data_IF_977114128976
#
_entry.id   IF_977114128976
#
_cell.length_a   1.000
_cell.length_b   1.000
_cell.length_c   1.000
_cell.angle_alpha   90.00
_cell.angle_beta   90.00
_cell.angle_gamma   90.00
#
_symmetry.space_group_name_H-M   'P 1'
#
loop_
_entity.id
_entity.type
_entity.pdbx_description
1 polymer ?
#
# COMPACT_ATOMS: atom_id res chain seq x y z
N UNK A 1 -4.67 -26.24 5.65
CA UNK A 1 -3.96 -25.61 7.06
C UNK A 1 -3.93 -24.02 6.51
N UNK A 2 -5.56 -22.98 6.50
CA UNK A 2 -5.01 -21.97 6.08
C UNK A 2 -4.68 -20.55 7.01
N UNK A 3 -4.23 -21.22 8.58
CA UNK A 3 -3.26 -20.49 8.90
C UNK A 3 -2.03 -20.52 9.08
N UNK A 4 -1.19 -21.48 8.50
CA UNK A 4 -0.26 -21.65 7.91
C UNK A 4 -0.03 -20.77 6.97
N UNK A 5 -0.42 -20.25 5.84
CA UNK A 5 -0.14 -19.67 4.65
C UNK A 5 -0.79 -17.86 4.91
N UNK A 6 -0.92 -17.64 6.41
CA UNK A 6 -0.78 -16.00 6.56
C UNK A 6 0.23 -16.33 7.57
N UNK A 7 0.49 -17.32 8.53
CA UNK A 7 1.89 -17.13 8.99
C UNK A 7 2.82 -16.90 8.29
N UNK A 8 3.10 -17.14 6.98
CA UNK A 8 4.47 -16.96 5.92
C UNK A 8 4.39 -15.70 5.42
N UNK A 9 2.99 -15.36 5.16
CA UNK A 9 2.11 -13.99 4.42
C UNK A 9 3.49 -13.09 5.37
N UNK A 10 2.53 -12.99 6.65
CA UNK A 10 3.22 -12.25 7.84
C UNK A 10 4.55 -12.10 8.38
N UNK A 11 5.40 -13.27 8.08
CA UNK A 11 6.71 -13.72 8.37
C UNK A 11 7.65 -12.66 6.96
N UNK A 12 7.05 -12.46 5.89
CA UNK A 12 7.44 -12.13 4.95
C UNK A 12 7.09 -10.46 4.65
N UNK A 13 5.94 -9.67 5.07
CA UNK A 13 6.09 -8.47 5.59
C UNK A 13 6.80 -8.11 6.57
N UNK A 14 6.72 -8.89 7.46
CA UNK A 14 7.79 -8.57 8.99
C UNK A 14 9.22 -8.18 8.15
N UNK A 15 9.57 -9.28 7.51
CA UNK A 15 11.34 -9.27 7.39
C UNK A 15 11.44 -8.03 6.22
N UNK A 16 10.02 -7.50 5.62
CA UNK A 16 10.37 -6.68 4.40
C UNK A 16 10.48 -5.04 5.38
N UNK A 17 9.51 -4.99 6.20
CA UNK A 17 9.58 -4.03 7.06
C UNK A 17 10.51 -3.69 8.42
N UNK A 18 11.46 -4.60 8.12
CA UNK A 18 12.54 -4.36 9.18
C UNK A 18 13.78 -4.32 8.00
N UNK A 19 13.79 -4.80 6.68
CA UNK A 19 14.91 -4.48 5.26
C UNK A 19 14.52 -3.07 5.22
N UNK A 20 13.14 -2.37 4.82
CA UNK A 20 13.02 -1.06 4.83
C UNK A 20 13.18 -0.44 5.75
N UNK A 21 13.11 -0.15 7.04
CA UNK A 21 13.68 0.76 8.09
C UNK A 21 15.05 0.54 8.06
N UNK A 22 15.60 -0.04 7.68
CA UNK A 22 17.32 -0.35 7.50
C UNK A 22 17.32 0.43 6.63
N UNK A 23 17.06 0.27 5.08
CA UNK A 23 17.65 0.80 3.94
C UNK A 23 17.29 2.57 3.28
N UNK A 24 16.04 3.12 3.92
CA UNK A 24 15.56 3.77 3.46
C UNK A 24 15.54 5.31 4.55
N UNK A 25 16.20 6.28 4.07
CA UNK A 25 16.03 7.39 4.88
C UNK A 25 14.81 8.00 5.88
N UNK A 26 15.29 8.75 6.54
CA UNK A 26 14.12 9.30 7.60
C UNK A 26 12.75 10.48 6.27
N UNK A 27 12.26 10.23 5.92
CA UNK A 27 11.11 11.45 5.82
C UNK A 27 10.56 12.66 7.25
N UNK A 28 10.89 13.81 6.12
CA UNK A 28 10.26 15.09 6.93
C UNK A 28 8.91 14.66 7.29
N UNK A 29 8.22 15.17 8.44
CA UNK A 29 6.51 15.44 8.19
C UNK A 29 5.82 16.35 7.25
N UNK A 30 6.47 17.53 6.84
CA UNK A 30 6.16 17.94 5.52
C UNK A 30 5.75 17.21 4.49
N UNK A 31 7.34 16.76 4.23
CA UNK A 31 7.25 15.29 2.80
C UNK A 31 6.30 14.37 2.67
N UNK A 32 6.03 13.85 3.98
CA UNK A 32 4.64 12.79 4.40
C UNK A 32 3.86 13.21 3.82
N UNK A 33 3.76 14.49 4.39
CA UNK A 33 1.78 14.93 4.27
C UNK A 33 1.90 15.29 2.75
N UNK A 34 2.68 16.00 1.68
CA UNK A 34 3.09 16.00 0.92
C UNK A 34 3.08 15.03 -0.21
N UNK A 35 3.70 13.76 0.09
CA UNK A 35 3.59 12.75 -0.93
C UNK A 35 2.31 12.10 -0.76
N UNK A 36 1.07 11.89 0.50
CA UNK A 36 0.09 11.57 0.99
C UNK A 36 -1.04 12.11 0.04
N UNK A 37 -0.76 13.28 -0.04
CA UNK A 37 -1.96 14.45 -0.57
C UNK A 37 -1.68 15.13 -1.66
N UNK A 38 -0.58 14.81 -2.41
CA UNK A 38 -0.17 15.45 -3.92
C UNK A 38 -0.31 13.93 -4.60
N UNK A 39 0.04 13.07 -3.95
CA UNK A 39 -0.14 11.98 -4.82
C UNK A 39 -0.47 10.61 -4.90
N UNK A 40 -0.86 10.38 -3.53
CA UNK A 40 -1.56 8.95 -3.29
C UNK A 40 -2.59 8.76 -3.35
N UNK A 41 -3.46 10.43 -2.84
CA UNK A 41 -4.91 10.81 -2.88
C UNK A 41 -5.46 10.39 -4.22
N UNK A 42 -4.73 11.11 -5.45
CA UNK A 42 -5.04 11.18 -6.64
C UNK A 42 -4.90 9.42 -7.13
N UNK A 43 -3.89 8.56 -6.81
CA UNK A 43 -3.87 7.03 -7.30
C UNK A 43 -4.79 6.78 -6.46
N UNK A 44 -5.09 6.75 -5.73
CA UNK A 44 -6.34 5.72 -4.73
C UNK A 44 -7.56 6.39 -5.27
N UNK A 45 -7.96 7.78 -6.04
CA UNK A 45 -9.33 8.17 -6.50
C UNK A 45 -9.58 7.13 -7.59
N UNK A 46 -8.12 7.38 -8.89
CA UNK A 46 -7.91 6.59 -9.70
C UNK A 46 -8.54 5.18 -10.23
N UNK A 47 -7.87 4.53 -9.15
CA UNK A 47 -8.19 3.34 -8.79
C UNK A 47 -9.72 2.84 -7.90
N UNK A 48 -9.94 3.53 -7.62
CA UNK A 48 -11.73 3.38 -7.22
C UNK A 48 -12.64 3.73 -8.55
N UNK A 49 -12.25 4.75 -9.18
CA UNK A 49 -13.29 5.24 -10.11
C UNK A 49 -12.95 4.00 -10.99
N UNK A 50 -11.73 3.53 -11.44
CA UNK A 50 -12.01 2.57 -12.04
C UNK A 50 -12.31 1.12 -11.58
N UNK A 51 -12.41 0.29 -10.84
CA UNK A 51 -12.64 -0.50 -9.74
C UNK A 51 -14.50 -0.17 -10.03
N UNK A 52 -15.31 0.68 -9.91
CA UNK A 52 -16.76 0.91 -10.18
C UNK A 52 -16.92 0.89 -11.31
N UNK A 53 -15.89 1.33 -11.94
CA UNK A 53 -16.46 1.20 -13.56
C UNK A 53 -16.40 -0.58 -14.11
N UNK A 54 -15.33 -0.69 -13.93
CA UNK A 54 -15.03 -2.72 -14.43
C UNK A 54 -16.25 -3.08 -13.69
N UNK A 55 -16.45 -2.87 -12.27
CA UNK A 55 -17.52 -3.92 -11.62
C UNK A 55 -19.12 -3.17 -12.53
N UNK A 56 -19.11 -2.54 -12.72
CA UNK A 56 -20.19 -1.85 -13.65
C UNK A 56 -20.66 -1.97 -14.68
N UNK A 57 -19.45 -2.33 -15.67
CA UNK A 57 -19.06 -2.88 -16.78
C UNK A 57 -19.33 -4.78 -16.86
N UNK A 58 -18.93 -5.10 -15.68
CA UNK A 58 -19.12 -6.71 -15.79
C UNK A 58 -20.39 -7.21 -15.10
N UNK A 59 -20.59 -6.29 -14.52
CA UNK A 59 -22.56 -6.88 -13.70
C UNK A 59 -23.05 -6.31 -14.22
#
# INVERSE_FOLDING_TARGET
MPYLVLLIKILIMCVFAIATRGTLPRYRFDQFTQLNWKHFIFIWLGFLIFSLVFYTFWF
#
